data_IF_935508413052
#
_entry.id   IF_935508413052
#
_cell.length_a   1.000
_cell.length_b   1.000
_cell.length_c   1.000
_cell.angle_alpha   90.00
_cell.angle_beta   90.00
_cell.angle_gamma   90.00
#
_symmetry.space_group_name_H-M   'P 1'
#
loop_
_entity.id
_entity.type
_entity.pdbx_description
1 polymer ?
#
# COMPACT_ATOMS: atom_id res chain seq x y z
N UNK A 1 -15.31 11.97 -10.23
CA UNK A 1 -16.19 10.99 -10.33
C UNK A 1 -15.40 10.03 -9.80
N UNK A 2 -15.26 9.08 -8.75
CA UNK A 2 -14.37 8.43 -8.56
C UNK A 2 -14.65 7.20 -9.45
N UNK A 3 -13.54 6.36 -9.54
CA UNK A 3 -13.55 5.43 -11.14
C UNK A 3 -14.28 4.24 -10.59
N UNK A 4 -14.95 3.42 -11.72
CA UNK A 4 -15.67 2.44 -11.64
C UNK A 4 -14.77 1.59 -10.78
N UNK A 5 -15.74 0.48 -10.70
CA UNK A 5 -14.99 -0.86 -10.41
C UNK A 5 -14.20 -1.59 -11.62
N UNK A 6 -14.69 -1.52 -12.45
CA UNK A 6 -13.89 -1.63 -13.87
C UNK A 6 -12.60 -0.88 -14.29
N UNK A 7 -12.28 0.40 -14.10
CA UNK A 7 -11.95 1.20 -14.37
C UNK A 7 -10.43 1.39 -13.28
N UNK A 8 -10.54 0.80 -12.06
CA UNK A 8 -9.97 0.62 -10.84
C UNK A 8 -8.60 -0.36 -11.03
N UNK A 9 -7.48 -0.07 -10.95
CA UNK A 9 -6.50 -0.75 -11.36
C UNK A 9 -4.78 0.08 -10.19
N UNK A 10 -3.89 -1.35 -10.12
CA UNK A 10 -2.83 -0.87 -9.50
C UNK A 10 -1.94 -1.44 -10.60
N UNK A 11 -1.45 -0.42 -11.30
CA UNK A 11 0.07 -0.73 -11.61
C UNK A 11 1.48 -0.81 -11.15
N UNK A 12 2.61 -1.70 -10.72
CA UNK A 12 3.50 -1.66 -10.12
C UNK A 12 4.89 -1.91 -11.12
N UNK A 13 5.48 -1.11 -11.79
CA UNK A 13 6.79 -1.63 -12.47
C UNK A 13 7.88 -1.16 -11.50
N UNK A 14 8.88 -2.19 -12.14
CA UNK A 14 10.61 -1.93 -11.88
C UNK A 14 10.70 -1.28 -13.41
N UNK A 15 11.98 -0.66 -13.27
CA UNK A 15 12.82 -0.19 -14.14
C UNK A 15 14.18 -0.40 -13.91
N UNK A 16 14.41 -1.44 -14.66
CA UNK A 16 16.13 -1.92 -13.99
C UNK A 16 17.16 -1.06 -15.07
N UNK A 17 16.82 -0.03 -15.71
CA UNK A 17 17.77 1.20 -16.11
C UNK A 17 17.78 2.24 -14.73
N UNK A 18 16.90 2.59 -14.52
CA UNK A 18 16.86 3.36 -13.34
C UNK A 18 16.79 2.98 -12.03
N UNK A 19 17.15 1.60 -11.78
CA UNK A 19 16.90 1.02 -10.78
C UNK A 19 15.92 1.71 -9.37
N UNK A 20 14.91 1.16 -10.40
CA UNK A 20 13.76 2.45 -9.18
C UNK A 20 12.12 1.61 -8.90
N UNK A 21 11.48 1.64 -8.62
CA UNK A 21 9.97 1.17 -8.54
C UNK A 21 9.00 2.76 -8.65
N UNK A 22 7.96 2.26 -9.73
CA UNK A 22 6.96 3.20 -10.00
C UNK A 22 5.44 2.38 -9.73
N UNK A 23 4.76 3.11 -9.11
CA UNK A 23 3.43 2.96 -8.29
C UNK A 23 2.44 3.76 -8.69
N UNK A 24 0.96 3.44 -9.75
CA UNK A 24 0.26 4.02 -10.13
C UNK A 24 -1.12 3.33 -9.37
N UNK A 25 -2.12 4.09 -8.62
CA UNK A 25 -3.01 3.58 -8.13
C UNK A 25 -4.17 4.02 -8.13
N UNK A 26 -5.62 3.89 -8.55
CA UNK A 26 -6.82 4.80 -8.00
C UNK A 26 -7.57 3.53 -7.66
N UNK A 27 -6.85 1.74 -6.93
CA UNK A 27 -7.46 1.66 -5.90
C UNK A 27 -7.42 2.28 -4.61
N UNK A 28 -8.77 2.63 -3.74
CA UNK A 28 -8.73 2.97 -2.65
C UNK A 28 -7.58 2.49 -1.57
N UNK A 29 -7.40 1.61 -1.35
CA UNK A 29 -6.98 0.22 -0.47
C UNK A 29 -5.56 0.60 -0.72
N UNK A 30 -5.23 0.81 -1.82
CA UNK A 30 -3.76 1.02 -2.28
C UNK A 30 -3.37 2.39 -2.12
N UNK A 31 -4.16 3.41 -2.69
CA UNK A 31 -3.24 4.67 -2.46
C UNK A 31 -3.18 4.93 -1.15
N UNK A 32 -4.26 4.50 -0.13
CA UNK A 32 -4.16 4.48 1.22
C UNK A 32 -2.35 3.98 2.17
N UNK A 33 -1.87 3.04 0.82
CA UNK A 33 -1.12 2.44 1.83
C UNK A 33 0.26 2.96 1.08
N UNK A 34 0.07 4.02 -0.01
CA UNK A 34 1.49 4.36 -0.54
C UNK A 34 1.44 5.91 0.01
N UNK A 35 0.25 6.30 0.35
CA UNK A 35 0.56 7.65 0.97
C UNK A 35 0.77 7.65 2.75
N UNK A 36 0.82 6.88 2.88
CA UNK A 36 1.12 6.31 4.71
C UNK A 36 2.85 5.98 4.84
N UNK A 37 3.35 6.10 3.64
CA UNK A 37 4.49 5.47 3.27
C UNK A 37 5.25 6.71 2.30
N UNK A 38 4.25 7.81 1.88
CA UNK A 38 5.17 9.15 1.63
C UNK A 38 6.27 9.28 1.45
N UNK A 39 6.72 9.54 2.33
CA UNK A 39 8.20 10.05 3.07
C UNK A 39 9.17 9.26 2.28
N UNK A 40 8.78 7.94 1.91
CA UNK A 40 9.96 6.92 1.28
C UNK A 40 10.10 7.09 -0.22
N UNK A 41 9.00 7.82 -0.98
CA UNK A 41 9.66 7.93 -2.55
C UNK A 41 9.79 9.57 -2.82
N UNK A 42 10.30 9.69 -3.93
CA UNK A 42 11.34 10.36 -4.17
C UNK A 42 10.08 11.76 -5.01
N UNK A 43 9.43 11.41 -5.66
CA UNK A 43 7.74 11.66 -6.55
C UNK A 43 6.99 11.43 -6.04
N UNK A 44 6.15 11.86 -5.64
CA UNK A 44 4.61 11.73 -5.57
C UNK A 44 3.39 12.83 -6.02
N UNK A 45 2.97 12.40 -7.09
CA UNK A 45 1.97 13.34 -7.72
C UNK A 45 0.00 12.05 -7.13
N UNK A 46 -0.61 13.45 -6.73
CA UNK A 46 -1.94 13.21 -6.23
C UNK A 46 -3.01 13.45 -6.89
N UNK A 47 -4.16 12.94 -7.19
CA UNK A 47 -5.81 13.39 -7.66
C UNK A 47 -6.14 13.47 -6.62
N UNK A 48 -7.13 14.64 -6.45
CA UNK A 48 -8.04 15.05 -5.45
C UNK A 48 -9.69 14.82 -5.64
N UNK A 49 -10.79 14.17 -5.40
CA UNK A 49 -11.87 14.91 -5.30
C UNK A 49 -13.00 14.99 -4.21
N UNK A 50 -13.54 16.27 -3.63
CA UNK A 50 -14.16 16.38 -2.15
C UNK A 50 -13.26 16.08 -1.71
N UNK A 51 -11.59 16.39 -1.46
CA UNK A 51 -10.55 16.28 -0.46
C UNK A 51 -10.42 14.73 -0.41
N UNK A 52 -10.92 14.09 -0.94
CA UNK A 52 -10.74 12.60 -0.78
C UNK A 52 -9.39 12.14 -2.44
N UNK A 53 -8.20 11.68 -2.03
CA UNK A 53 -7.21 11.61 -2.87
C UNK A 53 -7.41 9.94 -3.59
N UNK A 54 -7.69 10.18 -5.01
CA UNK A 54 -8.78 9.04 -5.68
C UNK A 54 -7.65 8.44 -6.62
N UNK A 55 -6.61 9.16 -6.92
CA UNK A 55 -5.21 8.44 -7.86
C UNK A 55 -4.20 9.08 -7.03
N UNK A 56 -3.15 7.77 -7.12
CA UNK A 56 -2.05 8.10 -6.95
C UNK A 56 -0.72 8.15 -7.84
N UNK A 57 0.42 8.41 -8.13
CA UNK A 57 1.37 8.39 -9.07
C UNK A 57 2.66 8.02 -8.00
N UNK A 58 3.63 7.83 -7.88
CA UNK A 58 4.83 7.22 -7.09
C UNK A 58 6.00 6.41 -7.68
N UNK A 59 7.14 7.38 -7.54
CA UNK A 59 8.50 6.95 -7.32
C UNK A 59 9.47 6.67 -6.84
N UNK A 60 9.63 5.38 -6.29
CA UNK A 60 10.40 4.90 -5.13
C UNK A 60 12.15 4.57 -6.08
N UNK A 61 12.98 5.03 -5.30
CA UNK A 61 14.55 4.70 -5.94
C UNK A 61 15.40 4.65 -4.66
N UNK A 62 15.14 4.94 -3.56
CA UNK A 62 16.01 4.51 -2.86
C UNK A 62 15.36 2.66 -2.02
N UNK A 63 16.28 2.25 -2.83
CA UNK A 63 16.31 0.05 -2.50
C UNK A 63 16.92 0.04 -1.58
N UNK A 64 17.90 0.91 -0.45
CA UNK A 64 18.72 0.23 0.23
C UNK A 64 18.44 0.47 1.78
N UNK A 65 17.02 1.44 1.92
CA UNK A 65 16.33 1.41 3.11
C UNK A 65 15.14 0.76 3.04
N UNK A 66 14.42 0.82 1.81
CA UNK A 66 13.19 0.25 1.44
C UNK A 66 13.12 -0.78 0.47
N UNK A 67 12.10 -2.11 0.56
CA UNK A 67 11.93 -3.51 -0.20
C UNK A 67 10.57 -3.37 -0.75
N UNK A 68 10.12 -3.95 -2.19
CA UNK A 68 8.87 -3.98 -2.94
C UNK A 68 9.07 -5.29 -3.26
N UNK A 69 8.32 -6.08 -3.34
CA UNK A 69 8.01 -7.43 -3.87
C UNK A 69 6.66 -7.32 -4.40
N UNK A 70 6.39 -7.86 -6.29
CA UNK A 70 5.12 -7.72 -6.71
C UNK A 70 5.04 -9.25 -6.85
N UNK A 71 6.35 -10.40 -6.58
CA UNK A 71 5.79 -11.62 -6.99
C UNK A 71 5.08 -12.47 -6.14
N UNK A 72 4.21 -13.36 -6.69
CA UNK A 72 3.43 -14.14 -5.78
C UNK A 72 4.45 -15.00 -4.48
N UNK A 73 3.30 -15.21 -3.49
CA UNK A 73 4.06 -15.40 -2.19
C UNK A 73 3.02 -16.27 -1.75
N UNK A 74 3.63 -17.53 -1.40
CA UNK A 74 2.52 -18.93 -0.51
C UNK A 74 1.57 -17.83 0.87
N UNK A 75 0.60 -18.01 0.90
CA UNK A 75 0.10 -17.28 1.98
C UNK A 75 -0.20 -18.50 3.03
N UNK A 76 0.70 -17.93 3.95
CA UNK A 76 0.52 -18.51 5.49
C UNK A 76 -1.13 -18.91 5.66
N UNK A 77 -1.19 -20.13 5.84
CA UNK A 77 -2.94 -21.15 6.31
C UNK A 77 -2.59 -21.39 7.78
N UNK A 78 -2.88 -20.22 8.59
CA UNK A 78 -3.55 -20.25 9.67
C UNK A 78 -4.48 -21.24 10.20
N UNK A 79 -4.50 -21.96 11.22
CA UNK A 79 -5.33 -22.55 11.92
C UNK A 79 -6.69 -20.82 12.73
N UNK A 80 -7.78 -21.51 12.47
CA UNK A 80 -8.73 -20.50 13.42
C UNK A 80 -8.26 -20.47 14.78
N UNK A 81 -7.25 -21.55 15.38
CA UNK A 81 -6.99 -20.80 16.63
C UNK A 81 -6.07 -19.86 16.84
N UNK A 82 -4.95 -19.84 15.79
CA UNK A 82 -3.80 -19.23 15.15
C UNK A 82 -4.38 -17.80 14.61
N UNK A 83 -5.38 -17.80 14.07
CA UNK A 83 -6.29 -16.65 13.68
C UNK A 83 -6.92 -15.80 14.88
N UNK A 84 -7.74 -16.20 15.81
CA UNK A 84 -8.08 -16.20 16.80
C UNK A 84 -7.35 -14.79 17.38
N UNK A 85 -6.10 -15.65 18.24
CA UNK A 85 -5.04 -15.19 19.21
C UNK A 85 -4.15 -14.21 18.14
N UNK A 86 -4.17 -14.14 16.96
CA UNK A 86 -3.88 -12.79 16.47
C UNK A 86 -4.49 -12.00 16.19
N UNK A 87 -6.25 -11.90 16.38
CA UNK A 87 -6.93 -10.64 16.75
C UNK A 87 -7.21 -10.46 17.52
N UNK A 88 -7.26 -11.11 19.04
CA UNK A 88 -7.18 -10.58 20.32
C UNK A 88 -5.44 -9.63 20.40
N UNK A 89 -4.49 -10.21 20.01
CA UNK A 89 -3.32 -9.45 19.82
C UNK A 89 -3.52 -8.15 19.81
N UNK A 90 -4.29 -7.98 18.60
CA UNK A 90 -4.48 -6.93 17.63
C UNK A 90 -5.53 -6.07 18.63
N UNK A 91 -6.41 -6.74 19.26
CA UNK A 91 -7.30 -5.79 20.13
C UNK A 91 -6.48 -5.48 21.34
N UNK A 92 -5.64 -5.74 21.90
CA UNK A 92 -5.00 -5.74 23.18
C UNK A 92 -4.42 -4.48 22.89
N UNK A 93 -3.35 -4.55 21.71
CA UNK A 93 -2.47 -3.36 21.23
C UNK A 93 -3.73 -2.41 21.22
N UNK A 94 -4.07 -2.23 20.51
CA UNK A 94 -5.47 -1.09 20.07
C UNK A 94 -6.01 -0.28 20.88
N UNK A 95 -6.65 -1.20 22.30
CA UNK A 95 -6.50 -0.64 23.86
C UNK A 95 -6.18 -0.03 24.32
N UNK A 96 -4.60 -0.11 24.34
CA UNK A 96 -3.51 0.28 25.05
C UNK A 96 -3.21 1.58 24.54
N UNK A 97 -3.19 2.09 23.30
CA UNK A 97 -3.07 3.29 22.68
C UNK A 97 -4.12 4.24 22.82
N UNK A 98 -4.99 3.57 23.65
CA UNK A 98 -6.15 5.05 23.81
C UNK A 98 -6.50 5.33 25.14
N UNK A 99 -5.57 5.30 26.09
CA UNK A 99 -4.93 5.60 27.42
C UNK A 99 -4.20 6.75 27.21
#
# INVERSE_FOLDING_TARGET
>A
MAYTLEERETIIRYDEMDNCWYFESNVRRHVTKILKMEHAFDEIEKEFENDFCIYVRAKLSDLDNFSVNPFVRNKIKLTDEQRKARAERLKKNARQYRQ
#
